data_IF_245619890590
#
_entry.id   IF_245619890590
#
_cell.length_a   1.000
_cell.length_b   1.000
_cell.length_c   1.000
_cell.angle_alpha   90.00
_cell.angle_beta   90.00
_cell.angle_gamma   90.00
#
_symmetry.space_group_name_H-M   'P 1'
#
loop_
_entity.id
_entity.type
_entity.pdbx_description
1 polymer ?
#
# COMPACT_ATOMS: atom_id res chain seq x y z
N UNK A 1 10.06 -23.15 -2.55
CA UNK A 1 8.54 -22.30 -3.59
C UNK A 1 8.98 -21.24 -3.67
N UNK A 2 8.82 -20.13 -4.88
CA UNK A 2 9.33 -18.23 -4.56
C UNK A 2 7.92 -18.33 -5.50
N UNK A 3 7.13 -17.70 -4.76
CA UNK A 3 5.59 -17.32 -5.07
C UNK A 3 5.74 -16.17 -6.51
N UNK A 4 5.10 -16.30 -7.65
CA UNK A 4 5.75 -15.23 -8.72
C UNK A 4 4.36 -14.35 -8.73
N UNK A 5 3.46 -14.26 -8.04
CA UNK A 5 2.21 -13.75 -7.70
C UNK A 5 1.77 -13.19 -6.88
N UNK A 6 0.50 -11.96 -6.92
CA UNK A 6 -0.15 -11.01 -5.75
C UNK A 6 -1.50 -11.64 -5.75
N UNK A 7 -2.45 -12.29 -5.15
CA UNK A 7 -4.18 -12.27 -4.66
C UNK A 7 -4.02 -11.15 -3.95
N UNK A 8 -5.23 -10.68 -5.05
CA UNK A 8 -6.07 -9.44 -4.22
C UNK A 8 -7.73 -9.78 -4.22
N UNK A 9 -8.33 -8.88 -3.32
CA UNK A 9 -9.78 -9.12 -3.32
C UNK A 9 -10.34 -8.07 -2.82
N UNK A 10 -11.92 -7.91 -2.81
CA UNK A 10 -12.92 -7.06 -2.86
C UNK A 10 -13.79 -6.54 -1.54
N UNK A 11 -14.37 -7.84 -0.76
CA UNK A 11 -15.15 -7.91 0.07
C UNK A 11 -15.36 -7.21 1.22
N UNK A 12 -13.44 -6.82 1.41
CA UNK A 12 -13.05 -5.76 3.05
C UNK A 12 -13.38 -4.70 2.88
N UNK A 13 -13.24 -4.23 1.43
CA UNK A 13 -13.36 -2.53 0.99
C UNK A 13 -14.72 -2.11 0.77
N UNK A 14 -15.29 -3.27 0.09
CA UNK A 14 -16.52 -3.17 -0.45
C UNK A 14 -17.82 -3.42 1.01
N UNK A 15 -17.22 -4.10 1.90
CA UNK A 15 -17.91 -3.88 2.94
C UNK A 15 -17.95 -2.39 3.76
N UNK A 16 -16.81 -1.69 3.67
CA UNK A 16 -16.28 -0.20 3.89
C UNK A 16 -17.51 0.53 3.02
N UNK A 17 -18.17 -0.09 1.71
CA UNK A 17 -18.92 1.28 0.99
C UNK A 17 -17.79 1.53 -0.11
N UNK A 18 -16.84 0.82 -0.22
CA UNK A 18 -15.95 1.12 -1.74
C UNK A 18 -17.05 0.37 -2.74
N UNK A 19 -16.87 1.49 -4.21
CA UNK A 19 -17.53 1.07 -5.55
C UNK A 19 -16.35 0.94 -6.40
N UNK A 20 -16.94 0.81 -7.58
CA UNK A 20 -16.00 0.67 -8.79
C UNK A 20 -14.92 1.42 -8.68
N UNK A 21 -15.34 3.06 -9.34
CA UNK A 21 -14.57 4.33 -8.65
C UNK A 21 -13.26 4.06 -7.71
N UNK A 22 -13.65 3.23 -6.77
CA UNK A 22 -12.31 3.59 -5.55
C UNK A 22 -11.75 2.45 -5.87
N UNK A 23 -12.20 0.96 -6.39
CA UNK A 23 -11.41 0.13 -6.94
C UNK A 23 -10.36 0.44 -8.18
N UNK A 24 -10.72 1.21 -9.05
CA UNK A 24 -9.56 1.68 -9.75
C UNK A 24 -8.81 2.32 -9.15
N UNK A 25 -8.99 3.43 -8.22
CA UNK A 25 -7.85 3.98 -7.33
C UNK A 25 -7.23 2.92 -6.65
N UNK A 26 -7.85 1.61 -6.11
CA UNK A 26 -7.13 1.07 -5.23
C UNK A 26 -5.74 0.11 -6.67
N UNK A 27 -6.28 -0.40 -7.40
CA UNK A 27 -5.67 -0.42 -8.66
C UNK A 27 -4.67 0.45 -9.01
N UNK A 28 -4.79 1.69 -8.78
CA UNK A 28 -3.80 2.95 -9.20
C UNK A 28 -2.69 2.97 -8.22
N UNK A 29 -2.88 2.80 -6.50
CA UNK A 29 -2.32 2.71 -5.74
C UNK A 29 -1.58 1.29 -5.64
N UNK A 30 -2.06 0.18 -6.30
CA UNK A 30 -0.96 -0.80 -6.46
C UNK A 30 0.28 -0.99 -7.75
N UNK A 31 -0.27 -0.63 -8.85
CA UNK A 31 0.35 -0.11 -9.84
C UNK A 31 1.67 1.09 -9.71
N UNK A 32 1.54 1.86 -8.45
CA UNK A 32 2.67 2.97 -8.57
C UNK A 32 3.19 2.06 -7.32
N UNK A 33 2.83 1.02 -6.16
CA UNK A 33 3.26 0.44 -5.44
C UNK A 33 4.51 -0.82 -6.02
N UNK A 34 3.85 -1.40 -7.02
CA UNK A 34 4.69 -2.07 -7.95
C UNK A 34 5.79 -1.20 -8.67
N UNK A 35 5.53 -0.21 -9.26
CA UNK A 35 6.47 0.50 -9.91
C UNK A 35 7.99 0.73 -8.77
N UNK A 36 7.47 1.20 -7.42
CA UNK A 36 8.04 1.41 -6.44
C UNK A 36 9.29 0.12 -6.25
N UNK A 37 8.43 -0.85 -6.49
CA UNK A 37 9.22 -2.32 -5.83
C UNK A 37 10.34 -2.26 -7.49
N UNK A 38 9.60 -1.78 -8.32
CA UNK A 38 10.93 -2.39 -9.43
C UNK A 38 12.12 -1.59 -9.66
N UNK A 39 11.82 -0.19 -9.43
CA UNK A 39 12.75 1.09 -8.74
C UNK A 39 13.68 0.21 -7.72
N UNK A 40 13.16 -0.49 -6.82
CA UNK A 40 14.24 -0.73 -5.45
C UNK A 40 15.14 -1.78 -5.77
N UNK A 41 14.38 -2.92 -6.73
CA UNK A 41 15.43 -4.45 -7.27
C UNK A 41 16.05 -3.20 -8.63
N UNK A 42 15.88 -2.28 -9.20
CA UNK A 42 17.30 -1.77 -9.98
C UNK A 42 17.97 -1.08 -9.65
N UNK A 43 17.75 -0.56 -8.07
CA UNK A 43 18.69 0.05 -7.28
C UNK A 43 19.29 -0.97 -6.65
N UNK A 44 18.88 -1.96 -6.35
CA UNK A 44 19.83 -3.23 -5.44
C UNK A 44 20.97 -3.59 -6.17
N UNK A 45 22.27 -3.73 -5.43
CA UNK A 45 23.23 -3.80 -5.33
C UNK A 45 23.48 -5.26 -5.54
N UNK A 46 22.53 -6.58 -5.95
CA UNK A 46 22.42 -7.64 -5.51
C UNK A 46 21.28 -8.37 -6.16
N UNK A 47 20.45 -9.68 -6.68
CA UNK A 47 19.95 -10.23 -6.58
C UNK A 47 18.95 -10.76 -5.75
N UNK A 48 19.72 -10.92 -4.23
CA UNK A 48 19.29 -11.83 -3.31
C UNK A 48 17.52 -11.04 -2.59
N UNK A 49 17.06 -11.25 -1.82
CA UNK A 49 16.23 -10.32 -1.52
C UNK A 49 16.30 -9.57 -0.34
N UNK A 50 17.25 -10.00 0.72
CA UNK A 50 17.82 -9.53 1.60
C UNK A 50 18.91 -8.09 0.92
N UNK A 51 19.24 -7.82 -0.13
CA UNK A 51 19.38 -6.86 -0.95
C UNK A 51 18.54 -6.03 -1.31
N UNK A 52 17.58 -6.55 -1.60
CA UNK A 52 16.35 -5.52 -1.93
C UNK A 52 15.62 -4.82 -0.58
N UNK A 53 15.84 -5.84 0.60
CA UNK A 53 15.45 -5.27 1.62
C UNK A 53 16.39 -4.04 2.30
N UNK A 54 17.49 -4.46 1.86
CA UNK A 54 18.71 -3.32 2.41
C UNK A 54 18.38 -1.88 1.43
N UNK A 55 18.41 -1.59 -0.02
CA UNK A 55 17.45 -1.28 -0.69
C UNK A 55 16.57 0.01 -0.43
N UNK A 56 15.29 -0.76 -0.24
CA UNK A 56 14.04 -0.33 0.35
C UNK A 56 14.64 0.27 1.95
N UNK A 57 15.36 0.74 2.55
CA UNK A 57 15.74 1.28 4.01
C UNK A 57 16.52 2.12 3.32
N UNK A 58 16.61 2.71 2.04
CA UNK A 58 17.75 4.14 1.60
C UNK A 58 16.50 5.56 1.76
N UNK A 59 17.13 6.43 2.39
CA UNK A 59 15.88 7.88 2.67
C UNK A 59 15.14 7.97 1.39
N UNK A 60 15.42 8.08 0.34
CA UNK A 60 14.91 8.52 -0.80
C UNK A 60 13.92 7.55 -1.51
N UNK A 61 14.26 5.86 -0.91
CA UNK A 61 13.09 5.23 -1.37
C UNK A 61 12.17 5.26 -0.35
N UNK A 62 12.34 5.48 0.80
CA UNK A 62 11.55 5.84 2.54
C UNK A 62 10.76 6.95 2.21
N UNK A 63 11.00 8.26 1.44
CA UNK A 63 10.28 8.66 1.36
C UNK A 63 9.27 8.89 0.14
N UNK A 64 9.21 8.39 -0.73
CA UNK A 64 8.66 7.83 -1.78
C UNK A 64 7.29 6.86 -1.03
N UNK A 65 7.81 6.15 -0.57
CA UNK A 65 6.99 4.92 0.42
C UNK A 65 6.05 5.73 1.27
N UNK A 66 6.91 6.82 2.22
CA UNK A 66 5.69 7.42 2.89
C UNK A 66 5.17 8.22 2.05
N UNK A 67 5.00 8.95 1.15
CA UNK A 67 4.11 9.79 0.76
C UNK A 67 2.93 8.66 0.00
N UNK A 68 3.51 7.52 -0.64
CA UNK A 68 1.92 6.45 -1.27
C UNK A 68 1.66 5.99 0.08
N UNK A 69 2.44 5.62 1.06
CA UNK A 69 0.90 5.35 2.29
C UNK A 69 0.33 6.43 2.75
N UNK A 70 0.93 7.85 2.66
CA UNK A 70 -0.44 8.68 3.10
C UNK A 70 -1.09 8.97 2.52
N UNK A 71 -0.84 9.07 1.22
CA UNK A 71 -2.17 8.99 -0.27
C UNK A 71 -3.33 7.66 0.25
N UNK A 72 -2.85 6.61 0.28
CA UNK A 72 -3.65 5.36 0.75
C UNK A 72 -4.15 5.76 2.10
N UNK A 73 -3.87 5.88 2.99
CA UNK A 73 -3.99 6.77 4.71
C UNK A 73 -5.46 7.20 4.31
N UNK A 74 -4.97 8.29 3.73
CA UNK A 74 -6.31 9.65 3.48
C UNK A 74 -6.85 9.13 2.54
N UNK A 75 -7.06 8.50 1.82
CA UNK A 75 -8.17 7.69 1.12
C UNK A 75 -9.15 6.92 2.04
N UNK A 76 -8.57 6.03 2.46
CA UNK A 76 -8.99 4.76 3.16
C UNK A 76 -10.14 5.63 4.56
N UNK A 77 -9.19 6.78 5.00
CA UNK A 77 -9.78 7.33 6.02
C UNK A 77 -11.64 7.80 5.96
N UNK A 78 -11.79 8.44 4.51
CA UNK A 78 -12.77 8.72 4.08
C UNK A 78 -14.37 8.02 4.46
N UNK A 79 -13.95 6.36 4.38
CA UNK A 79 -14.73 5.81 4.66
C UNK A 79 -15.23 5.38 5.92
N UNK A 80 -16.42 4.59 6.26
CA UNK A 80 -17.11 4.19 7.50
C UNK A 80 -16.00 3.24 8.21
N UNK A 81 -15.58 3.04 9.31
CA UNK A 81 -15.44 2.25 10.27
C UNK A 81 -16.30 0.95 10.70
N UNK A 82 -15.84 -0.38 10.29
CA UNK A 82 -17.21 -1.39 10.27
C UNK A 82 -16.74 -2.03 11.63
N UNK A 83 -17.69 -1.98 12.50
CA UNK A 83 -17.63 -2.57 13.65
C UNK A 83 -17.47 -1.97 15.16
N UNK A 84 -17.13 -0.24 14.90
CA UNK A 84 -16.95 0.31 16.22
C UNK A 84 -16.68 1.96 15.75
N UNK A 85 -17.38 2.83 16.43
CA UNK A 85 -17.13 4.02 15.83
C UNK A 85 -15.95 5.13 15.81
N UNK A 86 -15.83 5.92 14.91
CA UNK A 86 -14.32 6.75 14.66
C UNK A 86 -14.35 7.41 15.92
N UNK A 87 -15.15 8.11 16.58
CA UNK A 87 -15.29 9.04 17.43
C UNK A 87 -14.51 8.81 19.46
N UNK A 88 -14.46 6.95 19.19
CA UNK A 88 -14.55 7.07 20.19
C UNK A 88 -12.93 6.14 20.37
N UNK A 89 -12.09 6.07 18.88
CA UNK A 89 -11.04 5.39 18.92
C UNK A 89 -10.03 6.33 19.95
N UNK A 90 -9.15 5.30 19.98
CA UNK A 90 -7.90 5.87 21.02
C UNK A 90 -7.07 6.81 19.82
N UNK A 91 -6.67 6.10 18.75
CA UNK A 91 -5.88 6.73 17.76
C UNK A 91 -6.62 6.68 16.74
N UNK A 92 -6.84 8.43 16.34
CA UNK A 92 -7.79 9.46 15.59
C UNK A 92 -6.65 9.90 14.10
N UNK A 93 -5.27 9.56 14.23
CA UNK A 93 -4.59 10.14 12.97
C UNK A 93 -3.53 9.24 12.74
#
# INVERSE_FOLDING_TARGET
MVPGGIRMGTPALTSRGFVEEDFVKVAEYFDAAVKLAVKIKAEAKGTKLKDFVATMQSAHIQSETAKLRHEVEEYAKQFPTIGFDKETMKYKN
#
